data_IF_253273513404
#
_entry.id   IF_253273513404
#
_cell.length_a   1.000
_cell.length_b   1.000
_cell.length_c   1.000
_cell.angle_alpha   90.00
_cell.angle_beta   90.00
_cell.angle_gamma   90.00
#
_symmetry.space_group_name_H-M   'P 1'
#
loop_
_entity.id
_entity.type
_entity.pdbx_description
1 polymer ?
#
# COMPACT_ATOMS: atom_id res chain seq x y z
N UNK A 1 17.98 1.20 -29.71
CA UNK A 1 17.61 -0.25 -29.25
C UNK A 1 16.90 0.20 -28.06
N UNK A 2 15.99 -0.51 -27.81
CA UNK A 2 15.05 -0.90 -26.33
C UNK A 2 16.24 -0.64 -25.39
N UNK A 3 16.38 -0.20 -23.99
CA UNK A 3 17.01 -0.71 -23.34
C UNK A 3 15.88 -1.88 -22.19
N UNK A 4 16.81 -2.32 -21.00
CA UNK A 4 16.02 -3.37 -20.36
C UNK A 4 15.38 -2.36 -18.86
N UNK A 5 14.28 -2.58 -18.69
CA UNK A 5 13.81 -1.63 -17.79
C UNK A 5 14.99 -1.50 -16.59
N UNK A 6 14.61 -0.32 -15.83
CA UNK A 6 15.94 0.07 -14.98
C UNK A 6 15.80 -0.76 -13.38
N UNK A 7 16.54 -0.96 -12.66
CA UNK A 7 16.32 -1.43 -11.14
C UNK A 7 14.55 -0.98 -10.22
N UNK A 8 14.70 0.19 -10.57
CA UNK A 8 13.62 1.12 -9.58
C UNK A 8 12.51 0.65 -10.67
N UNK A 9 12.38 1.11 -11.98
CA UNK A 9 10.95 0.92 -12.65
C UNK A 9 11.00 -0.97 -12.37
N UNK A 10 11.85 -1.92 -12.00
CA UNK A 10 11.37 -2.82 -11.90
C UNK A 10 10.70 -3.50 -10.96
N UNK A 11 11.42 -2.87 -9.31
CA UNK A 11 10.81 -2.68 -8.28
C UNK A 11 8.93 -2.16 -8.50
N UNK A 12 9.02 -1.17 -9.37
CA UNK A 12 7.71 -0.60 -8.90
C UNK A 12 6.88 -1.28 -9.77
N UNK A 13 7.19 -2.01 -10.78
CA UNK A 13 6.62 -3.35 -11.78
C UNK A 13 6.18 -4.12 -10.72
N UNK A 14 7.00 -5.03 -9.98
CA UNK A 14 6.90 -6.07 -8.74
C UNK A 14 5.95 -5.21 -8.06
N UNK A 15 5.88 -4.56 -7.37
CA UNK A 15 4.46 -3.42 -6.42
C UNK A 15 3.24 -3.94 -7.20
N UNK A 16 2.85 -3.42 -8.38
CA UNK A 16 1.80 -3.79 -9.20
C UNK A 16 1.61 -4.95 -9.25
N UNK A 17 2.17 -5.85 -9.40
CA UNK A 17 2.14 -7.69 -9.89
C UNK A 17 1.94 -7.82 -8.44
N UNK A 18 2.31 -8.09 -6.89
CA UNK A 18 1.93 -8.15 -6.00
C UNK A 18 0.90 -7.87 -5.35
N UNK A 19 0.52 -6.15 -5.82
CA UNK A 19 -1.20 -5.49 -5.22
C UNK A 19 -1.85 -6.64 -6.56
N UNK A 20 -1.93 -6.79 -7.35
CA UNK A 20 -2.62 -7.43 -8.04
C UNK A 20 -3.29 -8.90 -7.60
N UNK A 21 -1.88 -9.61 -7.67
CA UNK A 21 -1.99 -10.96 -7.36
C UNK A 21 -3.01 -10.85 -5.76
N UNK A 22 -2.35 -10.54 -4.95
CA UNK A 22 -3.06 -10.65 -3.25
C UNK A 22 -4.88 -9.69 -3.56
N UNK A 23 -5.00 -8.57 -4.11
CA UNK A 23 -6.20 -8.63 -4.75
C UNK A 23 -7.25 -9.53 -5.40
N UNK A 24 -6.42 -10.33 -6.48
CA UNK A 24 -7.15 -11.00 -7.25
C UNK A 24 -7.50 -12.87 -6.23
N UNK A 25 -6.65 -13.13 -5.94
CA UNK A 25 -6.50 -13.84 -5.24
C UNK A 25 -7.64 -14.29 -3.98
N UNK A 26 -7.76 -12.64 -3.03
CA UNK A 26 -8.79 -11.86 -2.26
C UNK A 26 -9.94 -11.67 -2.78
N UNK A 27 -10.28 -11.93 -4.54
CA UNK A 27 -11.39 -12.08 -5.01
C UNK A 27 -12.16 -10.51 -5.20
N UNK A 28 -10.97 -9.22 -4.94
CA UNK A 28 -11.06 -7.98 -5.26
C UNK A 28 -10.02 -7.58 -6.44
N UNK A 29 -11.17 -6.41 -7.12
CA UNK A 29 -10.99 -6.00 -8.41
C UNK A 29 -9.41 -5.12 -8.18
N UNK A 30 -8.63 -5.37 -8.98
CA UNK A 30 -7.65 -4.45 -9.26
C UNK A 30 -7.20 -3.55 -10.48
N UNK A 31 -7.70 -2.37 -10.42
CA UNK A 31 -7.43 -1.86 -11.58
C UNK A 31 -6.07 -0.20 -11.70
N UNK A 32 -4.96 -1.10 -12.22
CA UNK A 32 -4.17 0.34 -12.32
C UNK A 32 -4.82 1.18 -12.98
N UNK A 33 -4.27 3.07 -12.50
CA UNK A 33 -5.33 4.40 -12.98
C UNK A 33 -4.10 4.62 -14.17
N UNK A 34 -4.60 5.80 -14.81
CA UNK A 34 -4.34 6.27 -15.84
C UNK A 34 -3.66 7.23 -15.38
N UNK A 35 -2.40 8.34 -16.63
CA UNK A 35 -1.76 8.94 -15.97
C UNK A 35 -2.25 10.25 -15.23
N UNK A 36 -3.19 10.93 -15.71
CA UNK A 36 -3.95 11.58 -14.79
C UNK A 36 -4.21 11.59 -13.06
N UNK A 37 -4.44 10.23 -12.91
CA UNK A 37 -4.95 9.89 -11.75
C UNK A 37 -3.48 9.21 -10.99
N UNK A 38 -2.61 9.34 -11.83
CA UNK A 38 -0.94 8.45 -11.19
C UNK A 38 -0.47 10.25 -10.84
N UNK A 39 -0.35 11.32 -11.31
CA UNK A 39 -0.38 12.55 -11.40
C UNK A 39 -0.64 12.68 -9.89
N UNK A 40 -1.45 12.90 -9.45
CA UNK A 40 -2.93 12.79 -7.92
C UNK A 40 -2.12 12.05 -7.06
N UNK A 41 -0.88 10.93 -6.91
CA UNK A 41 -0.41 9.87 -6.47
C UNK A 41 -1.62 8.45 -6.25
N UNK A 42 -2.35 8.49 -7.14
CA UNK A 42 -3.28 7.16 -6.97
C UNK A 42 -2.58 6.11 -8.35
N UNK A 43 -2.33 5.15 -7.63
CA UNK A 43 -1.33 4.01 -8.33
C UNK A 43 -2.20 3.04 -9.30
N UNK A 44 -3.39 2.82 -7.94
CA UNK A 44 -4.63 1.59 -8.38
C UNK A 44 -5.81 2.47 -7.42
N UNK A 45 -6.97 1.63 -8.04
CA UNK A 45 -7.87 1.41 -7.21
C UNK A 45 -8.16 -0.37 -7.11
N UNK A 46 -8.29 -0.29 -5.80
CA UNK A 46 -9.20 -1.81 -5.12
C UNK A 46 -10.44 -1.39 -4.77
N UNK A 47 -11.23 -2.11 -5.45
CA UNK A 47 -12.82 -2.50 -5.64
C UNK A 47 -12.94 -3.94 -4.95
N UNK A 48 -14.31 -3.91 -3.76
CA UNK A 48 -14.55 -4.98 -3.43
C UNK A 48 -16.10 -5.11 -3.31
N UNK A 49 -16.61 -5.96 -3.43
CA UNK A 49 -18.30 -6.69 -3.51
C UNK A 49 -18.62 -7.47 -2.47
N UNK A 50 -20.11 -7.06 -1.85
CA UNK A 50 -20.43 -7.85 -0.54
C UNK A 50 -20.50 -9.20 -1.17
N UNK A 51 -20.99 -10.21 -0.15
CA UNK A 51 -20.83 -10.42 0.91
C UNK A 51 -19.08 -9.66 1.51
N UNK A 52 -18.74 -9.10 2.72
CA UNK A 52 -17.78 -8.50 3.11
C UNK A 52 -18.13 -9.72 4.97
N UNK A 53 -17.57 -10.59 5.34
CA UNK A 53 -16.93 -10.65 6.67
C UNK A 53 -17.73 -10.19 7.93
N UNK A 54 -18.18 -9.38 8.63
CA UNK A 54 -18.47 -8.43 9.13
C UNK A 54 -18.51 -6.76 8.81
N UNK A 55 -19.15 -7.01 7.59
CA UNK A 55 -19.26 -5.83 6.94
C UNK A 55 -20.67 -5.21 7.46
N UNK A 56 -20.93 -4.00 6.63
CA UNK A 56 -21.53 -3.09 6.84
C UNK A 56 -22.61 -3.16 5.33
N UNK A 57 -23.64 -1.99 5.26
CA UNK A 57 -24.37 -1.76 4.59
C UNK A 57 -23.86 -1.65 3.17
N UNK A 58 -22.67 -0.95 2.94
CA UNK A 58 -22.67 -0.69 1.36
C UNK A 58 -22.20 -2.40 1.15
N UNK A 59 -22.70 -2.31 -0.18
CA UNK A 59 -22.25 -3.45 -1.17
C UNK A 59 -21.42 -3.66 -1.77
N UNK A 60 -20.74 -2.13 -2.52
CA UNK A 60 -19.24 -2.40 -3.00
C UNK A 60 -18.75 -1.10 -2.20
N UNK A 61 -17.46 -1.02 -2.46
CA UNK A 61 -16.56 0.00 -1.72
C UNK A 61 -15.16 0.13 -2.44
N UNK A 62 -14.32 1.82 -2.72
CA UNK A 62 -13.13 1.39 -3.40
C UNK A 62 -12.46 1.90 -2.20
N UNK A 63 -10.80 1.52 -2.63
CA UNK A 63 -10.03 1.88 -1.90
C UNK A 63 -8.86 2.40 -2.82
N UNK A 64 -8.06 3.60 -2.04
CA UNK A 64 -7.16 4.34 -3.15
C UNK A 64 -6.15 3.82 -2.89
N UNK A 65 -4.70 3.60 -3.92
CA UNK A 65 -3.66 3.00 -3.23
C UNK A 65 -2.59 3.94 -3.92
N UNK A 66 -1.82 4.69 -3.18
CA UNK A 66 -0.31 5.10 -3.52
C UNK A 66 1.15 3.61 -3.72
N UNK A 67 0.81 3.38 -4.06
CA UNK A 67 2.03 2.04 -4.32
C UNK A 67 3.59 2.85 -4.63
N UNK A 68 4.31 2.13 -3.54
CA UNK A 68 5.80 1.86 -3.48
C UNK A 68 6.76 0.83 -3.29
N UNK A 69 7.56 0.61 -4.11
CA UNK A 69 8.68 -0.71 -3.72
C UNK A 69 10.29 -0.19 -3.24
N UNK A 70 10.95 -0.86 -2.24
CA UNK A 70 12.04 -0.47 -2.08
C UNK A 70 12.88 -1.53 -1.04
N UNK A 71 14.20 -1.52 -2.25
CA UNK A 71 15.47 -2.48 -1.53
C UNK A 71 15.70 -1.79 -0.36
N UNK A 72 15.89 -1.03 -0.08
CA UNK A 72 16.37 -0.34 1.24
C UNK A 72 15.54 -1.06 2.94
N UNK A 73 16.60 -1.44 3.51
CA UNK A 73 16.17 -2.36 4.42
C UNK A 73 15.59 -1.36 5.25
N UNK A 74 14.13 -1.52 6.01
CA UNK A 74 13.51 -0.38 6.97
C UNK A 74 14.37 -0.34 8.29
N UNK A 75 14.22 0.32 9.16
CA UNK A 75 14.55 0.60 10.41
C UNK A 75 13.16 -0.38 11.03
N UNK A 76 13.23 -1.34 11.91
CA UNK A 76 12.32 -1.60 12.48
C UNK A 76 12.71 -2.20 14.06
N UNK A 77 11.29 -1.04 14.59
CA UNK A 77 11.83 -1.03 15.91
C UNK A 77 11.00 -2.02 16.95
N UNK A 78 10.48 -3.61 16.35
CA UNK A 78 9.88 -4.80 17.02
C UNK A 78 8.26 -4.19 16.28
N UNK A 79 7.90 -3.20 16.25
CA UNK A 79 6.23 -3.22 16.22
C UNK A 79 5.88 -2.57 14.92
N UNK A 80 6.91 -1.77 14.12
CA UNK A 80 6.89 -0.66 13.10
C UNK A 80 7.85 -1.35 12.04
N UNK A 81 7.46 -0.97 10.67
CA UNK A 81 8.57 -0.47 10.11
C UNK A 81 8.73 0.79 9.28
N UNK A 82 9.92 1.24 9.38
CA UNK A 82 9.90 2.49 8.68
C UNK A 82 10.30 2.78 6.77
N UNK A 83 10.01 3.83 6.21
CA UNK A 83 10.38 3.98 5.25
C UNK A 83 9.75 5.73 4.71
N UNK A 84 10.95 6.28 4.01
CA UNK A 84 11.08 7.56 4.15
C UNK A 84 9.99 7.79 2.54
N UNK A 85 8.76 8.54 2.66
CA UNK A 85 8.28 9.24 1.51
C UNK A 85 8.91 10.34 0.76
N UNK A 86 9.90 10.50 -0.04
CA UNK A 86 10.72 11.62 -0.01
C UNK A 86 9.63 12.81 -0.81
N UNK A 87 8.57 12.85 -1.42
CA UNK A 87 7.62 13.51 -1.84
C UNK A 87 6.70 14.13 -1.09
N UNK A 88 6.83 15.26 -0.31
CA UNK A 88 5.94 15.97 1.26
C UNK A 88 4.58 16.33 0.24
N UNK A 89 4.18 16.60 -0.99
CA UNK A 89 3.15 16.58 -1.70
C UNK A 89 1.88 15.22 -1.78
N UNK A 90 3.16 14.21 -2.06
CA UNK A 90 2.48 12.93 -1.97
C UNK A 90 2.22 12.68 -0.74
N UNK A 91 2.78 13.02 0.58
CA UNK A 91 2.28 12.87 2.25
C UNK A 91 1.17 13.62 2.35
N UNK A 92 1.52 15.12 1.40
CA UNK A 92 -0.09 16.19 2.25
C UNK A 92 -1.16 15.68 1.57
N UNK A 93 -1.32 14.92 0.14
CA UNK A 93 -2.20 14.66 -0.26
C UNK A 93 -2.94 12.90 -0.15
N UNK A 94 -2.55 12.46 0.77
CA UNK A 94 -2.50 10.99 1.74
C UNK A 94 -3.36 11.58 2.96
N UNK A 95 -3.09 12.15 3.94
CA UNK A 95 -3.43 12.70 5.12
C UNK A 95 -5.03 13.30 4.99
N UNK A 96 -5.18 13.78 3.82
CA UNK A 96 -6.61 14.28 3.98
C UNK A 96 -7.60 13.82 4.39
N UNK A 97 -8.54 14.23 5.00
CA UNK A 97 -9.72 13.41 5.96
C UNK A 97 -10.77 13.57 4.79
N UNK A 98 -11.02 14.49 4.08
CA UNK A 98 -12.22 14.19 3.09
C UNK A 98 -12.45 13.54 2.03
N UNK A 99 -11.88 12.38 1.80
CA UNK A 99 -11.99 11.92 0.58
C UNK A 99 -12.90 10.85 1.11
N UNK A 100 -13.77 10.69 -0.18
CA UNK A 100 -15.15 9.55 -0.11
C UNK A 100 -14.64 8.35 -0.18
N UNK A 101 -13.75 7.24 -1.01
CA UNK A 101 -12.86 6.15 -0.86
C UNK A 101 -11.11 6.81 0.22
N UNK A 102 -10.87 5.32 0.98
CA UNK A 102 -9.40 6.55 1.87
C UNK A 102 -8.54 6.22 0.92
N UNK A 103 -7.71 6.42 1.00
CA UNK A 103 -6.40 6.65 0.56
C UNK A 103 -5.87 5.65 1.25
N UNK A 104 -4.96 4.48 1.03
CA UNK A 104 -3.50 3.85 1.76
C UNK A 104 -2.41 3.99 1.00
N UNK A 105 -1.13 3.77 1.78
CA UNK A 105 0.33 4.12 1.52
C UNK A 105 0.82 2.83 1.10
N UNK A 106 1.08 1.84 0.64
CA UNK A 106 1.31 0.42 0.70
C UNK A 106 2.64 0.43 -0.14
N UNK A 107 3.84 -0.45 0.91
CA UNK A 107 5.41 -0.41 0.48
C UNK A 107 5.49 -1.80 0.14
N UNK A 108 5.83 -2.33 -0.62
CA UNK A 108 6.77 -3.44 -1.03
C UNK A 108 8.45 -3.42 -0.39
N UNK A 109 8.95 -4.57 0.76
CA UNK A 109 9.41 -4.08 0.90
C UNK A 109 10.56 -5.86 0.28
N UNK A 110 11.48 -5.28 -0.93
CA UNK A 110 12.05 -6.12 -1.34
C UNK A 110 13.46 -6.91 -1.12
N UNK A 111 13.94 -7.75 -1.31
CA UNK A 111 15.26 -8.20 -1.25
C UNK A 111 16.65 -7.42 -1.55
N UNK A 112 17.78 -7.22 -1.22
CA UNK A 112 18.32 -6.40 -1.53
C UNK A 112 19.30 -6.51 -2.63
N UNK A 113 19.26 -7.91 -3.14
CA UNK A 113 19.50 -8.93 -4.54
C UNK A 113 18.43 -8.73 -5.05
N UNK A 114 18.31 -7.75 -6.57
CA UNK A 114 17.16 -8.00 -7.46
C UNK A 114 17.29 -9.90 -8.29
N UNK A 115 18.34 -10.66 -8.38
CA UNK A 115 17.80 -11.93 -8.02
C UNK A 115 17.22 -12.55 -6.78
N UNK A 116 16.84 -11.81 -5.92
CA UNK A 116 16.79 -13.09 -4.92
C UNK A 116 15.01 -12.24 -4.76
N UNK A 117 14.33 -11.69 -5.66
CA UNK A 117 13.15 -10.63 -5.98
C UNK A 117 12.16 -11.73 -6.01
N UNK A 118 12.13 -13.08 -7.38
CA UNK A 118 11.31 -13.61 -7.17
C UNK A 118 11.95 -14.78 -7.94
N UNK A 119 11.28 -15.83 -7.27
CA UNK A 119 11.80 -17.14 -7.64
C UNK A 119 10.37 -18.03 -8.63
N UNK A 120 10.92 -18.55 -9.41
CA UNK A 120 9.78 -19.31 -9.95
C UNK A 120 9.89 -21.54 -10.11
N UNK A 121 9.28 -21.97 -9.66
CA UNK A 121 9.03 -23.35 -10.29
C UNK A 121 7.90 -23.74 -11.14
N UNK A 122 8.07 -25.20 -11.64
CA UNK A 122 6.43 -25.41 -12.04
C UNK A 122 5.28 -25.88 -10.28
N UNK A 123 5.49 -26.04 -9.59
CA UNK A 123 5.13 -25.66 -8.06
C UNK A 123 4.36 -24.22 -7.70
N UNK A 124 5.43 -23.18 -8.10
CA UNK A 124 4.88 -22.17 -7.20
C UNK A 124 5.60 -20.95 -7.74
N UNK A 125 5.06 -19.56 -7.71
CA UNK A 125 5.69 -18.27 -7.83
C UNK A 125 6.17 -17.95 -6.68
N UNK A 126 6.92 -17.33 -6.55
CA UNK A 126 7.52 -17.12 -4.63
C UNK A 126 7.55 -15.11 -5.27
N UNK A 127 6.83 -14.12 -5.07
CA UNK A 127 7.60 -12.83 -4.73
C UNK A 127 8.25 -12.98 -3.12
N UNK A 128 9.22 -12.53 -3.02
CA UNK A 128 10.27 -12.80 -1.56
C UNK A 128 9.55 -11.55 -0.85
N UNK A 129 9.26 -11.38 0.63
CA UNK A 129 8.96 -10.79 1.49
C UNK A 129 7.41 -9.96 0.90
N UNK A 130 7.16 -9.00 1.87
CA UNK A 130 5.42 -8.29 2.14
C UNK A 130 5.60 -7.18 1.34
N UNK A 131 4.57 -6.51 1.34
CA UNK A 131 3.95 -5.11 1.41
C UNK A 131 3.59 -5.17 3.02
N UNK A 132 3.55 -3.91 3.32
CA UNK A 132 2.74 -3.35 4.50
C UNK A 132 2.02 -2.32 4.04
N UNK A 133 1.10 -1.99 4.62
CA UNK A 133 0.49 -0.67 4.46
C UNK A 133 -0.29 0.14 5.46
N UNK A 134 -0.27 1.94 5.48
CA UNK A 134 -0.64 2.76 6.47
C UNK A 134 -1.45 3.49 5.79
N UNK A 135 -2.70 4.19 6.23
CA UNK A 135 -3.40 4.95 6.32
C UNK A 135 -2.57 6.00 6.95
N UNK A 136 -2.48 7.44 5.98
CA UNK A 136 -1.99 8.88 6.05
C UNK A 136 -3.38 9.67 7.01
N UNK A 137 -4.54 9.01 6.66
CA UNK A 137 -5.51 10.04 7.09
C UNK A 137 -5.16 10.77 8.63
N UNK A 138 -5.59 12.25 8.92
CA UNK A 138 -4.95 12.72 10.15
C UNK A 138 -4.03 12.71 10.49
N UNK A 139 -3.27 12.32 9.31
CA UNK A 139 -1.43 12.33 9.92
C UNK A 139 -1.09 13.60 10.31
N UNK A 140 -0.09 14.08 10.84
CA UNK A 140 0.22 15.94 11.45
C UNK A 140 0.86 16.26 10.28
N UNK A 141 0.71 17.94 9.97
CA UNK A 141 1.72 18.37 8.69
C UNK A 141 3.14 18.83 9.05
N UNK A 142 3.71 18.36 8.12
CA UNK A 142 5.34 18.57 8.37
C UNK A 142 6.03 19.82 8.00
N UNK A 143 6.68 20.37 8.49
CA UNK A 143 7.69 21.20 8.01
C UNK A 143 8.71 21.18 7.11
N UNK A 144 8.89 19.92 7.49
CA UNK A 144 10.07 19.29 6.40
C UNK A 144 9.68 19.07 4.73
N UNK A 145 10.22 19.69 4.04
CA UNK A 145 10.08 19.79 2.63
C UNK A 145 11.09 18.55 1.70
N UNK A 146 12.21 17.83 2.49
CA UNK A 146 12.65 16.65 1.87
C UNK A 146 11.96 15.34 2.04
N UNK A 147 10.50 14.95 3.05
CA UNK A 147 9.77 14.44 3.18
C UNK A 147 9.54 13.99 4.25
N UNK A 148 8.76 12.81 4.79
CA UNK A 148 8.71 12.56 5.76
C UNK A 148 8.37 10.82 5.86
N UNK A 149 9.17 10.34 7.32
CA UNK A 149 9.47 8.98 7.02
C UNK A 149 7.92 8.45 8.09
N UNK A 150 7.42 7.43 7.36
CA UNK A 150 6.12 7.15 7.18
C UNK A 150 6.38 5.84 8.32
N UNK A 151 5.81 5.39 9.07
CA UNK A 151 5.81 4.15 10.43
C UNK A 151 4.03 3.11 9.38
N UNK A 152 4.66 1.74 9.21
CA UNK A 152 3.79 0.85 9.06
C UNK A 152 3.97 0.05 10.22
N UNK A 153 2.58 -0.49 11.00
CA UNK A 153 2.40 -1.32 11.87
C UNK A 153 3.01 -2.86 10.82
N UNK A 154 3.83 -3.77 11.98
CA UNK A 154 4.05 -4.91 11.35
C UNK A 154 2.89 -5.91 11.36
N UNK A 155 1.58 -5.52 12.06
CA UNK A 155 0.19 -6.06 11.98
C UNK A 155 -0.53 -5.68 10.53
N UNK A 156 -0.02 -4.50 10.10
CA UNK A 156 -0.65 -3.76 8.72
C UNK A 156 0.16 -4.62 7.55
N UNK A 157 0.39 -6.33 7.49
CA UNK A 157 0.82 -6.53 6.19
C UNK A 157 0.18 -6.39 4.92
N UNK A 158 0.04 -6.37 4.12
CA UNK A 158 -0.69 -6.54 2.59
C UNK A 158 -0.97 -8.07 2.12
N UNK A 159 -1.95 -8.74 2.65
CA UNK A 159 -2.34 -9.99 2.36
C UNK A 159 -4.04 -10.08 2.04
N UNK A 160 -4.34 -11.20 2.00
CA UNK A 160 -5.84 -11.12 1.39
C UNK A 160 -6.57 -11.03 2.73
N UNK A 161 -6.50 -11.45 3.75
CA UNK A 161 -7.19 -11.32 4.89
C UNK A 161 -7.30 -10.03 5.55
N UNK A 162 -5.82 -9.42 5.51
CA UNK A 162 -6.04 -7.81 5.75
C UNK A 162 -6.73 -6.98 5.10
N UNK A 163 -6.29 -7.29 3.55
CA UNK A 163 -7.21 -6.24 2.47
C UNK A 163 -9.00 -7.03 2.91
N UNK A 164 -9.24 -8.15 2.82
CA UNK A 164 -10.72 -8.45 3.07
C UNK A 164 -11.36 -7.68 4.44
N UNK A 165 -10.69 -7.68 5.15
CA UNK A 165 -10.97 -6.84 6.47
C UNK A 165 -10.69 -5.27 6.66
N UNK A 166 -10.06 -4.61 5.57
CA UNK A 166 -9.77 -3.46 5.49
C UNK A 166 -11.59 -3.04 4.45
N UNK A 167 -11.63 -3.87 3.43
CA UNK A 167 -12.86 -3.93 2.58
C UNK A 167 -14.29 -3.72 3.37
N UNK A 168 -14.55 -4.38 4.45
CA UNK A 168 -15.28 -4.60 5.96
C UNK A 168 -15.27 -3.41 6.41
N UNK A 169 -14.30 -3.10 6.93
CA UNK A 169 -14.78 -1.70 7.49
C UNK A 169 -14.78 -0.44 6.51
N UNK A 170 -14.71 -0.47 5.40
CA UNK A 170 -14.68 0.80 4.53
C UNK A 170 -15.95 0.68 4.39
N UNK A 171 -16.84 -0.51 4.54
CA UNK A 171 -18.12 -0.69 3.70
C UNK A 171 -19.47 -0.39 5.35
N UNK A 172 -18.70 -0.54 6.55
CA UNK A 172 -19.58 0.39 7.89
C UNK A 172 -19.02 1.93 8.17
N UNK A 173 -18.40 2.40 6.66
CA UNK A 173 -17.83 3.96 6.66
C UNK A 173 -16.11 4.15 8.23
N UNK A 174 -16.12 2.97 8.47
CA UNK A 174 -14.88 3.04 9.26
C UNK A 174 -13.64 3.11 8.43
N UNK A 175 -13.04 4.11 8.44
CA UNK A 175 -11.95 4.69 7.69
C UNK A 175 -10.82 4.45 8.62
N UNK A 176 -9.63 3.57 8.38
CA UNK A 176 -8.50 3.71 9.14
C UNK A 176 -8.13 5.31 9.50
N UNK A 177 -7.14 5.24 10.30
CA UNK A 177 -6.40 6.87 10.74
C UNK A 177 -4.85 6.41 10.59
N UNK A 178 -4.05 7.50 10.71
CA UNK A 178 -2.67 6.99 10.98
C UNK A 178 -2.69 6.40 12.19
N UNK A 179 -1.88 5.12 12.08
CA UNK A 179 -1.55 4.97 13.44
C UNK A 179 0.11 4.71 13.53
N UNK A 180 0.71 5.79 13.12
CA UNK A 180 1.97 5.96 13.11
C UNK A 180 2.90 6.68 14.58
N UNK A 181 2.00 6.97 15.37
CA UNK A 181 2.31 7.45 16.93
C UNK A 181 2.30 6.24 17.97
N UNK A 182 3.44 6.17 18.88
CA UNK A 182 3.17 5.46 20.04
C UNK A 182 1.96 6.48 20.53
N UNK A 183 0.71 5.43 20.83
CA UNK A 183 -0.28 6.34 21.55
C UNK A 183 0.06 6.15 23.26
N UNK A 184 1.21 6.89 23.61
CA UNK A 184 1.82 7.40 24.83
C UNK A 184 2.31 8.89 24.48
N UNK A 185 0.78 9.49 24.99
CA UNK A 185 1.24 11.13 25.43
C UNK A 185 -0.09 11.54 26.25
#
# INVERSE_FOLDING_TARGET
>A
MPSALSLINRESELSYAYLHAIASHAGVNCKITNRHEDHAGIDAVLTGWAPFTNGGWLTEVDIKIQLKATIRQPYDDGTHLSYFLSDVRQYDNLRGETYAPPRILIVLFLPPDADDWLTHSEESLVLKRCAYWASLRGAPATANRSGVTVRFPKSQVFDGDGLMQLMAAVSRREFPMYRGHDERQ
#
